data_IF_099028885996
#
_entry.id   IF_099028885996
#
_cell.length_a   1.000
_cell.length_b   1.000
_cell.length_c   1.000
_cell.angle_alpha   90.00
_cell.angle_beta   90.00
_cell.angle_gamma   90.00
#
_symmetry.space_group_name_H-M   'P 1'
#
loop_
_entity.id
_entity.type
_entity.pdbx_description
1 polymer ?
#
# COMPACT_ATOMS: atom_id res chain seq x y z
N UNK A 1 24.37 19.28 -3.67
CA UNK A 1 22.80 18.64 -4.20
C UNK A 1 23.63 17.11 -3.42
N UNK A 2 22.18 16.55 -3.13
CA UNK A 2 22.65 15.10 -2.53
C UNK A 2 21.67 14.18 -3.90
N UNK A 3 22.67 13.20 -3.88
CA UNK A 3 22.45 12.01 -4.69
C UNK A 3 21.73 11.22 -4.00
N UNK A 4 20.90 10.18 -4.76
CA UNK A 4 20.02 9.15 -4.10
C UNK A 4 20.13 8.08 -4.63
N UNK A 5 20.25 6.96 -4.96
CA UNK A 5 19.57 5.29 -5.35
C UNK A 5 18.72 5.04 -4.35
N UNK A 6 16.90 4.72 -5.38
CA UNK A 6 16.21 4.06 -4.64
C UNK A 6 16.40 2.98 -5.42
N UNK A 7 16.15 2.06 -4.82
CA UNK A 7 15.52 0.08 -5.39
C UNK A 7 14.28 -0.34 -4.92
N UNK A 8 13.76 -0.25 -6.09
CA UNK A 8 12.40 -0.58 -6.21
C UNK A 8 11.83 1.05 -6.82
N UNK A 9 11.01 0.24 -7.78
CA UNK A 9 9.74 1.60 -8.44
C UNK A 9 8.35 0.94 -8.07
N UNK A 10 8.17 0.43 -6.92
CA UNK A 10 6.63 0.41 -6.33
C UNK A 10 6.56 1.57 -5.79
N UNK A 11 5.04 1.22 -5.21
CA UNK A 11 4.12 2.98 -4.74
C UNK A 11 5.14 3.66 -3.82
N UNK A 12 5.76 2.69 -3.12
CA UNK A 12 6.64 3.23 -2.19
C UNK A 12 7.97 4.68 -2.52
N UNK A 13 8.78 3.07 -3.05
CA UNK A 13 9.96 3.95 -3.84
C UNK A 13 9.81 4.77 -4.84
N UNK A 14 8.53 4.93 -5.96
CA UNK A 14 8.09 6.41 -6.83
C UNK A 14 7.84 7.43 -5.84
N UNK A 15 6.95 7.44 -4.39
CA UNK A 15 6.51 8.21 -3.89
C UNK A 15 8.09 9.19 -3.53
N UNK A 16 8.59 8.42 -2.26
CA UNK A 16 10.03 8.54 -2.36
C UNK A 16 11.04 9.21 -3.18
N UNK A 17 11.03 8.74 -4.54
CA UNK A 17 11.61 9.03 -5.66
C UNK A 17 11.46 10.59 -5.94
N UNK A 18 10.01 11.04 -5.77
CA UNK A 18 9.11 12.32 -6.14
C UNK A 18 9.34 13.07 -5.00
N UNK A 19 9.41 12.81 -3.91
CA UNK A 19 9.20 13.94 -2.65
C UNK A 19 11.04 14.14 -2.43
N UNK A 20 11.88 13.42 -2.61
CA UNK A 20 13.64 13.57 -2.59
C UNK A 20 13.42 14.37 -3.36
N UNK A 21 12.94 14.14 -4.99
CA UNK A 21 13.26 15.12 -5.84
C UNK A 21 12.83 16.56 -5.72
N UNK A 22 11.56 16.87 -5.34
CA UNK A 22 10.94 17.89 -4.94
C UNK A 22 11.64 18.73 -3.81
N UNK A 23 12.13 17.87 -2.89
CA UNK A 23 13.66 18.43 -1.87
C UNK A 23 14.65 19.00 -2.24
N UNK A 24 15.09 18.36 -4.06
CA UNK A 24 16.68 18.94 -4.53
C UNK A 24 17.87 17.82 -4.46
N UNK A 25 16.98 16.70 -4.17
CA UNK A 25 17.69 15.48 -4.53
C UNK A 25 18.10 14.90 -6.39
N UNK A 26 19.23 14.34 -6.52
CA UNK A 26 19.38 14.16 -8.03
C UNK A 26 18.69 12.80 -7.87
N UNK A 27 18.03 12.05 -8.24
CA UNK A 27 17.51 11.06 -7.84
C UNK A 27 17.49 9.60 -9.22
N UNK A 28 18.09 8.02 -8.15
CA UNK A 28 18.02 7.46 -10.00
C UNK A 28 16.97 6.38 -9.13
N UNK A 29 16.27 5.99 -9.81
CA UNK A 29 15.08 4.66 -9.27
C UNK A 29 15.81 3.17 -10.15
N UNK A 30 15.88 2.47 -9.66
CA UNK A 30 16.74 0.90 -10.25
C UNK A 30 15.12 0.20 -9.94
N UNK A 31 14.68 -0.29 -11.14
CA UNK A 31 13.95 -1.16 -11.10
C UNK A 31 14.15 -2.77 -11.57
N UNK A 32 13.71 -3.73 -11.45
CA UNK A 32 14.46 -5.09 -11.76
C UNK A 32 13.62 -5.84 -12.97
N UNK A 33 11.85 -5.04 -13.09
CA UNK A 33 11.20 -5.40 -13.64
C UNK A 33 11.34 -4.64 -15.17
N UNK A 34 10.76 -4.73 -16.06
CA UNK A 34 10.27 -3.93 -17.31
C UNK A 34 9.60 -3.22 -17.17
N UNK A 35 9.45 -1.99 -17.91
CA UNK A 35 8.82 -0.86 -17.79
C UNK A 35 6.98 -0.94 -18.02
N UNK A 36 6.92 -1.64 -18.34
CA UNK A 36 5.36 -2.19 -18.27
C UNK A 36 4.79 -2.74 -16.60
N UNK A 37 3.90 -1.90 -16.51
CA UNK A 37 3.02 -2.04 -15.33
C UNK A 37 1.78 -2.88 -15.38
N UNK A 38 1.75 -4.23 -14.77
CA UNK A 38 0.99 -5.03 -14.70
C UNK A 38 0.35 -5.63 -13.54
N UNK A 39 -1.11 -6.00 -13.10
CA UNK A 39 -1.53 -6.46 -12.25
C UNK A 39 -0.93 -7.77 -12.34
N UNK A 40 -0.39 -8.29 -13.13
CA UNK A 40 0.23 -9.80 -13.06
C UNK A 40 1.39 -10.06 -13.11
N UNK A 41 2.16 -8.41 -13.18
CA UNK A 41 3.45 -8.58 -12.59
C UNK A 41 3.84 -9.07 -11.21
N UNK A 42 5.33 -9.30 -11.18
CA UNK A 42 5.66 -9.68 -9.46
C UNK A 42 5.23 -8.37 -8.24
N UNK A 43 5.24 -7.00 -8.91
CA UNK A 43 5.24 -6.00 -7.93
C UNK A 43 3.98 -5.88 -6.65
N UNK A 44 4.03 -5.88 -5.49
CA UNK A 44 2.91 -5.96 -4.87
C UNK A 44 1.56 -4.68 -4.97
N UNK A 45 2.46 -3.86 -5.52
CA UNK A 45 1.89 -2.44 -5.50
C UNK A 45 1.10 -2.13 -6.77
N UNK A 46 1.10 -3.02 -7.93
CA UNK A 46 0.11 -2.82 -9.16
C UNK A 46 -0.97 -4.15 -8.84
N UNK A 47 -0.42 -5.66 -7.98
CA UNK A 47 -1.38 -6.26 -7.56
C UNK A 47 -2.28 -6.01 -6.78
N UNK A 48 -2.19 -4.84 -6.03
CA UNK A 48 -2.80 -4.22 -5.07
C UNK A 48 -4.57 -3.79 -5.22
N UNK A 49 -5.56 -3.93 -4.31
CA UNK A 49 -6.45 -3.49 -4.43
C UNK A 49 -6.81 -1.85 -4.62
N UNK A 50 -5.48 -1.21 -4.07
CA UNK A 50 -5.38 0.16 -3.82
C UNK A 50 -6.07 0.66 -2.69
N UNK A 51 -6.87 0.20 -1.49
CA UNK A 51 -7.49 0.39 -0.25
C UNK A 51 -6.63 1.96 0.35
N UNK A 52 -7.14 2.66 0.48
CA UNK A 52 -6.56 3.49 1.12
C UNK A 52 -7.71 3.99 2.65
N UNK A 53 -7.66 2.98 3.91
CA UNK A 53 -8.38 3.15 4.64
C UNK A 53 -7.30 2.96 6.01
N UNK A 54 -7.40 4.63 6.60
CA UNK A 54 -6.58 4.28 7.57
C UNK A 54 -7.06 4.06 9.08
N UNK A 55 -8.41 4.12 9.21
CA UNK A 55 -9.05 3.21 10.51
C UNK A 55 -8.98 1.50 10.32
N UNK A 56 -7.83 1.10 10.76
CA UNK A 56 -8.07 -0.37 10.82
C UNK A 56 -9.29 -1.20 11.66
N UNK A 57 -9.21 -2.39 11.37
CA UNK A 57 -10.19 -3.10 11.91
C UNK A 57 -9.84 -3.58 13.40
N UNK A 58 -8.79 -3.42 13.39
CA UNK A 58 -8.73 -3.28 15.60
C UNK A 58 -7.68 -2.31 15.67
N UNK A 59 -7.51 -1.86 16.99
CA UNK A 59 -7.26 -0.30 17.25
C UNK A 59 -5.23 -1.05 17.15
N UNK A 60 -4.69 -0.01 16.66
CA UNK A 60 -3.08 0.45 16.67
C UNK A 60 -2.55 1.93 17.15
N UNK A 61 -1.28 1.79 17.96
CA UNK A 61 -0.93 2.88 18.27
C UNK A 61 -0.32 3.94 16.96
N UNK A 62 -0.87 3.53 16.03
CA UNK A 62 -0.15 4.23 14.98
C UNK A 62 -1.30 4.44 13.75
N UNK A 63 -2.69 4.70 14.33
CA UNK A 63 -3.72 5.25 13.69
C UNK A 63 -3.68 6.50 13.24
N UNK A 64 -2.76 7.38 14.64
CA UNK A 64 -2.86 8.80 13.85
C UNK A 64 -1.90 8.60 13.16
N UNK A 65 -0.68 7.94 12.62
CA UNK A 65 0.26 8.01 11.31
C UNK A 65 -0.54 7.53 10.40
N UNK A 66 -1.34 6.59 10.29
CA UNK A 66 -2.28 6.10 8.80
C UNK A 66 -3.35 7.30 8.42
N UNK A 67 -3.83 7.92 9.58
CA UNK A 67 -4.95 9.55 9.17
C UNK A 67 -3.85 10.40 8.50
N UNK A 68 -2.29 10.17 9.12
CA UNK A 68 -1.61 11.45 8.43
C UNK A 68 -1.00 11.20 6.91
N UNK A 69 -1.15 10.05 6.70
CA UNK A 69 -0.49 9.58 5.44
C UNK A 69 -1.93 9.79 5.03
N UNK A 70 -3.34 9.39 4.63
CA UNK A 70 -4.25 10.17 4.40
C UNK A 70 -4.33 11.39 3.80
N UNK A 71 -3.83 11.96 4.73
CA UNK A 71 -4.32 13.51 4.41
C UNK A 71 -3.25 14.23 3.64
N UNK A 72 -2.28 13.28 3.86
CA UNK A 72 -0.77 13.93 2.30
C UNK A 72 -1.37 13.18 1.13
N UNK A 73 -2.53 11.99 0.90
CA UNK A 73 -3.13 11.46 -0.32
C UNK A 73 -3.58 12.47 -0.58
N UNK A 74 -4.59 12.92 0.41
CA UNK A 74 -5.81 14.49 -0.40
C UNK A 74 -5.03 15.72 -0.21
N UNK A 75 -4.09 15.97 0.36
CA UNK A 75 -3.60 17.16 0.11
C UNK A 75 -2.40 17.28 -1.32
N UNK A 76 -1.48 15.96 -2.05
CA UNK A 76 -1.31 15.88 -2.89
C UNK A 76 -1.54 15.77 -3.70
N UNK A 77 -3.07 15.38 -3.82
CA UNK A 77 -3.97 14.76 -5.40
C UNK A 77 -4.15 15.92 -6.14
N UNK A 78 -4.50 17.13 -5.94
CA UNK A 78 -5.02 18.20 -6.66
C UNK A 78 -3.74 18.94 -7.73
N UNK A 79 -2.49 18.69 -7.63
CA UNK A 79 -1.09 18.67 -7.90
C UNK A 79 -0.76 18.01 -8.74
N UNK A 80 -1.36 16.59 -8.72
CA UNK A 80 -0.43 15.29 -8.98
C UNK A 80 -0.71 14.67 -10.34
N UNK A 81 0.07 14.51 -11.10
CA UNK A 81 0.12 13.52 -12.47
C UNK A 81 -1.25 12.30 -12.09
N UNK A 82 -1.38 11.79 -10.95
CA UNK A 82 -1.67 10.34 -10.67
C UNK A 82 -3.07 11.06 -10.12
N UNK A 83 -3.53 12.21 -10.35
CA UNK A 83 -4.68 12.96 -9.59
C UNK A 83 -6.08 12.03 -9.78
N UNK A 84 -6.12 11.52 -11.23
CA UNK A 84 -7.46 11.34 -11.68
C UNK A 84 -7.48 9.91 -10.91
N UNK A 85 -7.07 8.64 -10.64
CA UNK A 85 -6.66 7.65 -10.21
C UNK A 85 -6.66 7.45 -8.87
N UNK A 86 -6.97 8.46 -8.13
CA UNK A 86 -7.36 8.52 -6.35
C UNK A 86 -8.90 9.25 -6.65
N UNK A 87 -9.33 8.41 -5.80
CA UNK A 87 -10.80 8.54 -4.79
C UNK A 87 -11.27 8.96 -3.45
N UNK A 88 -12.05 9.62 -2.74
CA UNK A 88 -12.33 9.76 -1.39
C UNK A 88 -13.48 10.01 -1.06
N UNK A 89 -13.94 8.67 -1.25
CA UNK A 89 -15.46 8.42 -0.97
C UNK A 89 -16.17 7.98 0.25
N UNK A 90 -15.38 8.16 1.09
CA UNK A 90 -15.82 6.90 2.28
C UNK A 90 -15.56 5.66 2.14
N UNK A 91 -15.74 4.54 3.07
CA UNK A 91 -16.06 3.28 2.99
C UNK A 91 -16.92 2.86 4.30
N UNK A 92 -17.06 1.55 3.90
CA UNK A 92 -18.14 1.05 4.94
C UNK A 92 -17.46 -0.01 5.39
N UNK A 93 -17.42 -0.06 6.78
CA UNK A 93 -16.76 -1.27 7.38
C UNK A 93 -18.11 -2.23 7.86
N UNK A 94 -17.54 -3.18 7.52
CA UNK A 94 -18.58 -4.19 8.33
C UNK A 94 -17.88 -4.81 9.58
N UNK A 95 -18.41 -4.69 10.82
CA UNK A 95 -17.95 -5.21 11.88
C UNK A 95 -18.37 -6.55 12.36
N UNK A 96 -17.57 -7.66 13.14
CA UNK A 96 -18.40 -8.89 13.21
C UNK A 96 -19.47 -8.76 14.55
N UNK A 97 -19.39 -7.84 15.56
CA UNK A 97 -20.40 -7.76 16.45
C UNK A 97 -20.87 -6.10 16.25
N UNK A 98 -21.83 -5.81 17.43
CA UNK A 98 -22.33 -4.74 17.95
C UNK A 98 -21.02 -3.80 19.06
N UNK A 99 -20.24 -4.21 19.56
CA UNK A 99 -19.09 -3.78 20.55
C UNK A 99 -17.56 -3.38 19.04
N UNK A 100 -17.84 -4.16 18.29
CA UNK A 100 -16.79 -3.74 17.36
C UNK A 100 -16.49 -2.67 16.64
N UNK A 101 -17.68 -2.30 16.00
CA UNK A 101 -19.12 -0.99 15.52
C UNK A 101 -18.76 0.40 16.36
N UNK A 102 -18.88 -0.17 17.71
CA UNK A 102 -19.29 0.79 18.99
C UNK A 102 -17.22 1.24 19.08
N UNK A 103 -16.40 0.28 18.86
CA UNK A 103 -15.09 0.73 18.76
C UNK A 103 -14.55 1.17 17.31
N UNK A 104 -14.67 1.48 16.55
CA UNK A 104 -14.72 2.04 15.18
C UNK A 104 -15.38 3.22 15.43
N UNK A 105 -16.33 3.49 15.92
CA UNK A 105 -16.56 5.13 16.06
C UNK A 105 -16.19 5.81 16.88
N UNK A 106 -15.87 5.22 18.38
CA UNK A 106 -15.07 5.77 19.31
C UNK A 106 -13.51 5.94 19.22
N UNK A 107 -12.81 5.35 18.31
CA UNK A 107 -11.44 5.60 18.05
C UNK A 107 -11.47 6.67 16.87
N UNK A 108 -12.69 7.11 15.98
CA UNK A 108 -12.83 7.95 14.70
C UNK A 108 -12.83 9.26 15.73
N UNK A 109 -13.74 8.86 16.75
CA UNK A 109 -14.02 9.86 17.21
C UNK A 109 -13.09 10.47 18.46
N UNK A 110 -12.01 9.77 18.73
CA UNK A 110 -10.89 10.48 19.70
C UNK A 110 -9.59 11.20 18.40
N UNK A 111 -9.66 10.34 17.58
CA UNK A 111 -8.60 10.75 16.22
C UNK A 111 -9.41 12.39 15.72
N UNK A 112 -10.54 12.37 15.92
CA UNK A 112 -11.05 13.86 15.29
C UNK A 112 -11.90 13.52 14.10
N UNK A 113 -12.03 11.90 13.73
CA UNK A 113 -12.79 11.71 12.33
C UNK A 113 -14.02 11.62 11.95
N UNK A 114 -14.37 11.14 11.13
CA UNK A 114 -16.43 11.26 10.98
C UNK A 114 -16.15 10.19 10.40
N UNK A 115 -16.95 9.16 11.55
CA UNK A 115 -17.87 7.91 11.11
C UNK A 115 -18.90 7.46 11.88
N UNK A 116 -19.89 7.25 11.76
CA UNK A 116 -21.66 7.07 11.61
C UNK A 116 -21.85 5.43 11.59
N UNK A 117 -23.28 4.93 12.04
CA UNK A 117 -23.62 3.95 11.65
C UNK A 117 -24.26 3.91 10.43
N UNK A 118 -24.14 2.75 9.44
CA UNK A 118 -24.69 2.23 8.32
C UNK A 118 -25.75 1.47 8.51
N UNK A 119 -26.45 1.85 8.41
CA UNK A 119 -28.10 0.55 8.14
C UNK A 119 -28.05 0.25 6.99
N UNK A 120 -28.71 -1.24 6.63
CA UNK A 120 -28.29 -1.98 5.28
C UNK A 120 -29.57 -0.47 4.35
N UNK A 121 -30.69 -0.36 4.74
CA UNK A 121 -31.26 0.43 4.49
C UNK A 121 -30.51 2.11 3.98
N UNK A 122 -29.90 2.56 4.32
CA UNK A 122 -29.30 3.68 4.14
C UNK A 122 -28.14 3.27 3.01
N UNK A 123 -27.48 2.02 3.37
CA UNK A 123 -26.37 1.85 1.93
C UNK A 123 -27.28 1.71 0.89
N UNK A 124 -28.36 0.54 0.75
CA UNK A 124 -29.34 0.72 -0.38
C UNK A 124 -29.24 1.88 -0.99
N UNK A 125 -29.91 2.76 -0.03
CA UNK A 125 -30.37 4.38 -0.91
C UNK A 125 -29.11 4.88 -1.51
N UNK A 126 -27.69 5.06 -0.90
CA UNK A 126 -26.58 5.08 -1.23
C UNK A 126 -26.06 4.51 -2.47
N UNK A 127 -26.27 3.40 -2.69
CA UNK A 127 -25.69 2.31 -3.65
C UNK A 127 -26.95 1.72 -4.67
N UNK A 128 -27.64 1.64 -4.14
CA UNK A 128 -28.73 0.57 -5.37
C UNK A 128 -28.14 -0.90 -5.21
N UNK A 129 -27.46 -1.41 -4.20
CA UNK A 129 -27.26 -2.59 -3.93
C UNK A 129 -27.98 -3.05 -2.49
N UNK A 130 -28.09 -4.35 -2.40
CA UNK A 130 -28.56 -5.06 -1.00
C UNK A 130 -27.46 -5.39 -0.64
N UNK A 131 -27.47 -5.38 0.71
CA UNK A 131 -26.66 -6.22 1.75
C UNK A 131 -27.20 -6.06 2.75
N UNK A 132 -27.00 -7.03 3.58
CA UNK A 132 -26.91 -7.74 4.98
C UNK A 132 -25.92 -7.00 5.64
N UNK A 133 -26.25 -5.71 6.37
CA UNK A 133 -25.35 -5.13 6.88
C UNK A 133 -26.26 -4.90 8.62
N UNK A 134 -26.21 -5.55 9.49
CA UNK A 134 -25.98 -5.44 10.97
C UNK A 134 -25.24 -4.57 11.75
N UNK A 135 -24.19 -4.49 11.73
CA UNK A 135 -22.95 -3.58 12.64
C UNK A 135 -22.05 -3.37 11.39
N UNK A 136 -22.64 -2.10 11.05
CA UNK A 136 -21.88 -1.39 9.96
C UNK A 136 -21.18 0.11 10.39
N UNK A 137 -20.13 0.51 9.88
CA UNK A 137 -19.87 1.73 9.77
C UNK A 137 -19.19 2.49 8.90
N UNK A 138 -20.27 3.55 8.71
CA UNK A 138 -19.61 4.93 7.27
C UNK A 138 -18.17 5.24 8.10
N UNK A 139 -17.20 5.34 7.04
CA UNK A 139 -15.79 5.93 7.82
C UNK A 139 -15.81 6.72 6.29
N UNK A 140 -15.93 8.17 6.49
CA UNK A 140 -15.36 9.61 5.61
C UNK A 140 -14.24 9.50 5.03
N UNK A 141 -13.25 9.21 5.97
CA UNK A 141 -11.60 9.30 5.35
C UNK A 141 -11.46 7.62 5.13
N UNK A 142 -12.00 7.45 4.42
CA UNK A 142 -11.46 6.41 3.27
C UNK A 142 -11.81 6.75 2.12
N UNK A 143 -10.96 5.68 0.95
CA UNK A 143 -10.62 5.89 0.17
C UNK A 143 -10.04 4.74 -1.42
N UNK A 144 -9.60 4.94 -2.29
CA UNK A 144 -9.35 3.91 -3.14
C UNK A 144 -7.70 4.89 -4.34
N UNK A 145 -7.36 4.04 -4.47
CA UNK A 145 -6.34 3.90 -5.35
C UNK A 145 -5.87 3.10 -6.56
N UNK A 146 -6.65 3.23 -7.85
CA UNK A 146 -6.56 2.62 -9.03
C UNK A 146 -4.97 2.60 -9.35
N UNK A 147 -4.32 1.27 -9.08
CA UNK A 147 -2.95 0.99 -8.70
C UNK A 147 -1.99 1.27 -10.46
N UNK A 148 -2.37 1.09 -11.73
CA UNK A 148 -1.91 0.72 -12.56
C UNK A 148 -1.78 2.23 -12.91
N UNK A 149 -3.06 3.31 -12.72
CA UNK A 149 -2.99 4.70 -13.28
C UNK A 149 -2.02 5.78 -12.18
N UNK A 150 -2.17 5.16 -11.11
CA UNK A 150 -1.35 5.43 -9.83
C UNK A 150 -0.12 5.55 -10.24
N UNK A 151 0.59 4.60 -10.20
CA UNK A 151 2.52 4.13 -10.36
C UNK A 151 2.66 5.00 -11.66
N UNK A 152 1.63 4.71 -13.00
CA UNK A 152 2.25 5.57 -14.06
C UNK A 152 2.23 7.09 -14.25
N UNK A 153 1.28 7.58 -13.42
CA UNK A 153 1.09 8.92 -12.58
C UNK A 153 2.65 9.21 -12.12
N UNK A 154 2.66 8.25 -10.92
CA UNK A 154 3.82 8.88 -9.79
C UNK A 154 5.35 8.56 -10.81
N UNK A 155 5.16 7.85 -12.01
CA UNK A 155 7.04 7.64 -12.60
C UNK A 155 6.29 9.17 -13.70
N UNK A 156 5.60 9.38 -14.36
CA UNK A 156 5.86 10.42 -15.24
C UNK A 156 6.00 11.95 -13.85
N UNK A 157 5.32 12.27 -13.11
CA UNK A 157 5.70 12.87 -12.11
C UNK A 157 7.33 12.58 -11.23
N UNK A 158 7.44 12.19 -11.52
CA UNK A 158 9.28 11.53 -11.08
C UNK A 158 9.95 12.14 -11.83
N UNK A 159 9.68 11.33 -13.48
CA UNK A 159 10.37 11.96 -14.34
C UNK A 159 10.43 13.92 -14.86
N UNK A 160 9.19 14.47 -14.67
CA UNK A 160 8.95 15.66 -14.65
C UNK A 160 9.85 16.42 -13.98
N UNK A 161 10.38 15.92 -12.81
CA UNK A 161 10.98 16.25 -11.47
C UNK A 161 12.66 16.16 -11.58
N UNK A 162 13.29 15.27 -13.30
CA UNK A 162 14.47 15.12 -13.36
C UNK A 162 14.94 13.45 -12.30
N UNK A 163 13.38 12.90 -12.39
CA UNK A 163 14.08 11.20 -11.69
C UNK A 163 14.49 10.39 -12.83
N UNK A 164 15.75 10.00 -13.05
CA UNK A 164 15.92 8.60 -13.88
C UNK A 164 15.34 7.57 -13.21
N UNK A 165 14.93 6.89 -13.96
CA UNK A 165 14.08 5.58 -13.43
C UNK A 165 14.87 4.17 -14.15
N UNK A 166 15.48 3.12 -14.24
CA UNK A 166 15.82 2.49 -14.88
C UNK A 166 15.66 1.09 -14.69
N UNK A 167 14.67 0.92 -15.98
CA UNK A 167 14.13 -0.71 -15.55
C UNK A 167 15.22 -2.01 -16.05
N UNK A 168 14.63 -3.18 -16.21
CA UNK A 168 16.08 -4.12 -15.94
C UNK A 168 17.32 -3.98 -15.10
N UNK A 169 16.78 -3.38 -14.11
CA UNK A 169 18.20 -3.01 -12.93
C UNK A 169 17.77 -3.75 -12.00
N UNK A 170 18.25 -5.00 -12.09
CA UNK A 170 18.42 -5.93 -10.39
C UNK A 170 19.34 -5.60 -9.58
N UNK A 171 19.38 -5.51 -8.35
CA UNK A 171 20.44 -5.24 -7.70
C UNK A 171 20.74 -6.36 -6.96
N UNK A 172 22.36 -6.20 -6.77
CA UNK A 172 22.77 -7.74 -6.09
C UNK A 172 23.58 -7.33 -4.97
N UNK A 173 24.08 -6.07 -5.26
CA UNK A 173 25.69 -5.83 -4.19
C UNK A 173 24.69 -4.07 -4.03
N UNK A 174 25.60 -4.07 -2.50
CA UNK A 174 25.09 -2.46 -1.97
C UNK A 174 27.00 -2.76 -1.33
N UNK A 175 26.96 -1.26 -0.80
CA UNK A 175 27.43 -0.31 0.13
C UNK A 175 26.81 0.83 0.61
N UNK A 176 27.30 1.53 1.29
CA UNK A 176 26.83 2.71 2.09
C UNK A 176 26.49 3.75 0.70
N UNK A 177 27.45 3.18 0.02
CA UNK A 177 27.65 4.59 -1.34
C UNK A 177 27.15 3.94 -2.84
N UNK A 178 27.00 2.55 -2.93
CA UNK A 178 27.26 1.96 -4.37
C UNK A 178 26.05 1.28 -4.46
N UNK A 179 24.80 0.83 -5.33
CA UNK A 179 24.66 0.01 -5.87
C UNK A 179 25.21 -0.86 -6.88
N UNK A 180 25.11 -2.00 -7.10
CA UNK A 180 25.64 -2.97 -8.61
C UNK A 180 24.56 -3.96 -8.81
N UNK A 181 23.95 -3.15 -9.80
CA UNK A 181 22.89 -4.05 -10.78
C UNK A 181 23.51 -5.15 -11.67
N UNK A 182 22.54 -5.45 -12.50
CA UNK A 182 22.50 -6.10 -13.66
C UNK A 182 23.53 -5.65 -14.89
N UNK A 183 24.53 -6.76 -15.14
CA UNK A 183 25.47 -6.27 -15.88
C UNK A 183 26.58 -5.50 -15.30
N UNK A 184 26.17 -5.31 -14.21
CA UNK A 184 27.77 -5.07 -13.20
C UNK A 184 27.62 -3.62 -13.53
N UNK A 185 26.66 -2.91 -13.45
CA UNK A 185 26.27 -1.59 -13.53
C UNK A 185 26.30 -0.98 -12.10
N UNK A 186 27.26 0.22 -12.07
CA UNK A 186 27.48 0.92 -10.56
C UNK A 186 26.94 2.39 -10.70
N UNK A 187 25.82 2.14 -9.47
CA UNK A 187 25.35 3.68 -9.31
C UNK A 187 26.28 4.16 -7.99
N UNK A 188 26.86 5.15 -8.14
CA UNK A 188 27.27 6.12 -7.01
C UNK A 188 26.19 7.09 -6.47
N UNK A 189 26.07 6.68 -5.16
CA UNK A 189 25.26 7.90 -4.73
C UNK A 189 25.75 7.99 -2.79
N UNK A 190 25.16 9.30 -2.63
CA UNK A 190 24.95 10.13 -1.31
C UNK A 190 23.99 9.16 -0.19
N UNK A 191 23.51 8.57 -1.06
CA UNK A 191 22.24 7.70 0.50
C UNK A 191 21.73 6.48 -0.73
N UNK A 192 21.67 5.02 0.07
CA UNK A 192 21.23 4.32 -0.86
C UNK A 192 19.32 3.95 -0.27
N UNK A 193 17.97 4.14 -0.94
CA UNK A 193 16.69 3.83 -0.27
C UNK A 193 16.34 2.26 -0.98
N UNK A 194 15.98 1.57 0.20
CA UNK A 194 15.88 0.13 -0.33
C UNK A 194 14.24 -0.01 -0.03
N UNK A 195 13.46 0.13 -1.53
CA UNK A 195 12.08 0.23 -1.26
C UNK A 195 11.70 -1.41 -2.06
N UNK A 196 12.18 -2.39 -2.37
CA UNK A 196 12.67 -3.23 -3.15
C UNK A 196 11.29 -4.29 -2.99
N UNK A 197 10.57 -4.34 -2.20
CA UNK A 197 8.77 -5.20 -1.69
C UNK A 197 9.80 -6.28 -1.29
N UNK A 198 8.94 -7.47 -1.19
CA UNK A 198 9.18 -8.47 -0.77
C UNK A 198 10.33 -9.50 -1.13
N UNK A 199 10.64 -9.29 -2.70
CA UNK A 199 11.11 -9.78 -3.93
C UNK A 199 12.87 -9.70 -3.34
N UNK A 200 13.26 -8.07 -3.32
CA UNK A 200 14.20 -7.70 -2.87
C UNK A 200 15.02 -8.14 -1.71
N UNK A 201 13.65 -7.83 -0.61
CA UNK A 201 13.68 -8.20 0.89
C UNK A 201 14.78 -9.31 1.24
N UNK A 202 14.58 -10.47 0.54
CA UNK A 202 15.43 -11.57 0.27
C UNK A 202 16.90 -11.47 0.04
N UNK A 203 16.91 -11.02 -0.85
CA UNK A 203 17.79 -11.02 -2.13
C UNK A 203 19.04 -9.94 -1.34
N UNK A 204 18.08 -8.79 -1.30
CA UNK A 204 19.16 -7.63 -0.46
C UNK A 204 19.35 -7.68 1.39
N UNK A 205 19.19 -8.57 2.57
CA UNK A 205 18.76 -9.30 3.75
C UNK A 205 20.41 -8.93 4.26
N UNK A 206 21.11 -9.21 2.91
CA UNK A 206 22.78 -9.17 3.49
C UNK A 206 23.38 -8.21 3.78
N UNK A 207 22.78 -6.83 3.50
CA UNK A 207 23.24 -5.56 3.26
C UNK A 207 22.37 -4.73 4.03
N UNK A 208 21.49 -5.40 4.56
CA UNK A 208 20.16 -4.47 5.66
C UNK A 208 19.11 -5.76 6.07
N UNK A 209 20.21 -6.35 7.54
CA UNK A 209 19.42 -7.12 7.98
C UNK A 209 17.83 -7.07 8.61
N UNK A 210 17.20 -6.38 9.18
CA UNK A 210 16.17 -6.04 9.18
C UNK A 210 15.41 -6.33 8.56
N UNK A 211 15.84 -6.51 7.02
CA UNK A 211 14.97 -6.93 5.88
C UNK A 211 14.55 -8.64 6.16
N UNK A 212 15.24 -9.38 6.80
CA UNK A 212 15.38 -10.36 6.83
C UNK A 212 13.81 -10.90 8.16
N UNK A 213 13.15 -9.69 8.48
CA UNK A 213 11.85 -10.13 9.36
C UNK A 213 11.09 -9.96 7.93
N UNK A 214 11.06 -9.56 7.33
CA UNK A 214 9.72 -9.38 6.31
C UNK A 214 9.59 -10.85 5.55
N UNK A 215 8.28 -11.79 6.09
CA UNK A 215 7.79 -12.72 5.11
C UNK A 215 6.48 -12.54 3.74
N UNK A 216 6.48 -13.47 3.44
CA UNK A 216 5.77 -13.20 2.54
C UNK A 216 4.20 -13.57 3.10
N UNK A 217 3.60 -12.35 2.19
CA UNK A 217 1.99 -12.71 2.14
C UNK A 217 1.34 -12.78 1.31
N UNK A 218 1.11 -13.97 0.67
CA UNK A 218 0.24 -13.93 -0.60
C UNK A 218 -1.50 -13.43 -0.41
N UNK A 219 -2.13 -13.11 -1.33
CA UNK A 219 -3.03 -12.53 -1.42
C UNK A 219 -3.97 -12.84 -3.02
N UNK A 220 -5.06 -13.59 -2.96
CA UNK A 220 -5.95 -13.63 -4.38
C UNK A 220 -7.10 -12.17 -4.12
N UNK A 221 -7.31 -11.75 -5.60
CA UNK A 221 -8.23 -11.22 -5.75
C UNK A 221 -8.42 -11.23 -7.32
N UNK A 222 -9.83 -10.34 -7.10
CA UNK A 222 -10.69 -11.19 -8.81
C UNK A 222 -11.88 -9.82 -9.13
N UNK A 223 -11.76 -9.11 -10.34
CA UNK A 223 -12.36 -8.66 -10.68
C UNK A 223 -14.29 -9.19 -10.29
N UNK A 224 -14.74 -8.33 -10.32
CA UNK A 224 -16.26 -8.44 -10.01
C UNK A 224 -17.07 -7.29 -10.49
N UNK A 225 -18.50 -7.70 -11.53
CA UNK A 225 -19.28 -7.05 -11.52
C UNK A 225 -20.21 -6.91 -10.73
N UNK A 226 -21.08 -5.70 -10.24
CA UNK A 226 -21.84 -5.30 -9.51
C UNK A 226 -23.48 -4.44 -10.41
N UNK A 227 -24.27 -4.65 -9.90
CA UNK A 227 -25.88 -4.31 -11.00
C UNK A 227 -25.57 -3.15 -10.52
N UNK A 228 -25.29 -2.11 -9.62
CA UNK A 228 -24.53 -0.60 -9.93
C UNK A 228 -23.53 -0.77 -9.25
N UNK A 229 -22.68 0.68 -9.61
CA UNK A 229 -21.52 0.93 -9.17
C UNK A 229 -21.69 1.32 -7.51
N UNK A 230 -20.56 0.69 -6.60
CA UNK A 230 -19.84 0.76 -5.37
C UNK A 230 -19.15 1.84 -4.90
N UNK A 231 -20.59 2.39 -4.48
CA UNK A 231 -19.88 3.98 -3.59
C UNK A 231 -20.37 3.88 -2.53
N UNK A 232 -20.30 3.84 -1.15
CA UNK A 232 -18.13 4.12 -1.07
C UNK A 232 -18.28 2.83 -1.33
N UNK A 233 -16.99 1.92 -1.07
CA UNK A 233 -16.18 1.13 -0.60
C UNK A 233 -15.78 0.13 0.15
N UNK A 234 -16.58 -0.98 0.32
CA UNK A 234 -16.87 -1.94 1.33
C UNK A 234 -15.64 -2.86 1.78
N UNK A 235 -15.34 -2.93 2.91
CA UNK A 235 -14.33 -3.74 3.82
C UNK A 235 -15.15 -5.00 5.05
N UNK A 236 -15.06 -6.17 5.33
CA UNK A 236 -15.13 -6.97 6.40
C UNK A 236 -14.51 -7.62 6.26
N UNK A 237 -14.37 -8.11 7.61
CA UNK A 237 -13.06 -9.27 8.21
C UNK A 237 -12.16 -9.93 6.94
N UNK A 238 -12.98 -10.64 6.22
CA UNK A 238 -12.63 -11.56 5.44
C UNK A 238 -12.29 -11.02 3.62
N UNK A 239 -12.99 -9.84 4.10
CA UNK A 239 -13.03 -9.62 2.07
C UNK A 239 -12.83 -8.06 2.10
N UNK A 240 -12.50 -7.16 0.61
CA UNK A 240 -12.91 -6.65 0.70
C UNK A 240 -13.72 -6.49 -0.95
N UNK A 241 -14.29 -4.95 -0.83
CA UNK A 241 -15.07 -4.52 -2.46
C UNK A 241 -14.67 -3.27 -2.65
N UNK A 242 -13.67 -3.29 -3.50
CA UNK A 242 -12.78 -1.69 -3.62
C UNK A 242 -13.40 -1.46 -4.93
N UNK A 243 -13.79 -0.26 -5.22
CA UNK A 243 -14.04 0.32 -6.66
C UNK A 243 -13.16 1.26 -7.25
N UNK A 244 -12.48 0.33 -8.17
CA UNK A 244 -11.78 1.40 -8.91
C UNK A 244 -12.39 2.04 -10.15
N UNK A 245 -11.42 3.06 -10.60
CA UNK A 245 -11.88 3.94 -12.19
C UNK A 245 -13.35 3.15 -12.83
N UNK A 246 -12.74 1.78 -13.59
CA UNK A 246 -13.20 1.27 -14.52
C UNK A 246 -13.68 -0.45 -13.86
N UNK A 247 -13.28 -0.97 -12.84
CA UNK A 247 -13.62 -2.38 -12.34
C UNK A 247 -13.64 -2.31 -10.76
N UNK A 248 -14.39 -2.77 -10.35
CA UNK A 248 -14.52 -3.24 -9.07
C UNK A 248 -13.70 -4.46 -8.46
N UNK A 249 -12.72 -4.65 -7.71
CA UNK A 249 -12.06 -5.51 -7.19
C UNK A 249 -12.20 -6.26 -5.70
N UNK A 250 -12.70 -7.35 -5.78
CA UNK A 250 -12.73 -8.25 -4.69
C UNK A 250 -11.47 -8.87 -4.31
N UNK A 251 -11.32 -8.65 -3.07
CA UNK A 251 -10.17 -9.08 -2.57
C UNK A 251 -10.62 -9.01 -1.07
N UNK A 252 -9.05 -9.67 -0.27
CA UNK A 252 -8.28 -10.60 -0.33
C UNK A 252 -7.91 -11.61 0.48
N UNK A 253 -7.40 -12.93 0.01
CA UNK A 253 -7.06 -14.05 0.91
C UNK A 253 -5.50 -13.28 1.69
N UNK A 254 -5.13 -13.80 3.13
CA UNK A 254 -3.66 -13.78 3.26
C UNK A 254 -3.87 -15.30 4.03
N UNK A 255 -2.42 -15.54 2.79
CA UNK A 255 -1.39 -16.71 3.30
C UNK A 255 0.00 -16.60 3.52
N UNK A 256 0.42 -16.21 5.17
CA UNK A 256 1.43 -15.89 5.39
C UNK A 256 2.34 -16.83 5.04
N UNK A 257 3.85 -16.89 5.00
CA UNK A 257 5.00 -17.94 4.11
C UNK A 257 4.38 -18.57 2.47
N UNK A 258 3.35 -18.18 1.99
CA UNK A 258 3.15 -18.23 0.67
C UNK A 258 4.01 -17.00 -0.55
N UNK A 259 4.96 -17.85 -1.25
CA UNK A 259 5.71 -16.74 -2.41
C UNK A 259 5.18 -16.71 -3.43
N UNK A 260 4.36 -18.04 -3.91
CA UNK A 260 4.50 -18.04 -5.09
C UNK A 260 3.01 -17.63 -5.88
N UNK A 261 2.55 -17.22 -6.96
CA UNK A 261 1.86 -16.12 -7.39
C UNK A 261 0.33 -16.93 -7.84
N UNK A 262 0.87 -18.14 -8.29
CA UNK A 262 -0.51 -19.17 -9.02
C UNK A 262 -1.84 -18.67 -8.21
N UNK A 263 -2.55 -18.57 -8.76
CA UNK A 263 -4.07 -18.54 -8.67
C UNK A 263 -4.74 -20.07 -8.09
N UNK A 264 -4.90 -19.66 -7.19
CA UNK A 264 -6.01 -21.43 -6.74
C UNK A 264 -7.18 -21.24 -6.68
N UNK A 265 -8.27 -21.62 -7.48
CA UNK A 265 -9.93 -21.36 -7.62
C UNK A 265 -10.35 -21.57 -6.34
N UNK A 266 -9.87 -22.25 -5.33
CA UNK A 266 -10.76 -22.57 -4.08
C UNK A 266 -10.98 -21.32 -3.34
N UNK A 267 -9.56 -20.56 -2.92
CA UNK A 267 -9.44 -19.59 -2.77
C UNK A 267 -10.41 -18.27 -3.22
N UNK A 268 -10.25 -18.00 -4.65
CA UNK A 268 -10.96 -17.13 -5.31
C UNK A 268 -13.04 -17.35 -5.03
N UNK A 269 -13.17 -18.98 -5.15
CA UNK A 269 -14.47 -19.37 -4.84
C UNK A 269 -14.99 -18.83 -2.85
N UNK A 270 -14.24 -19.31 -2.25
CA UNK A 270 -14.33 -18.42 -0.80
C UNK A 270 -14.23 -16.99 -1.12
N UNK A 271 -13.84 -16.02 -1.48
CA UNK A 271 -14.35 -14.92 -1.74
C UNK A 271 -15.29 -14.48 -2.33
N UNK A 272 -15.77 -14.79 -3.59
CA UNK A 272 -17.01 -14.79 -3.59
C UNK A 272 -18.25 -15.32 -2.82
N UNK A 273 -18.11 -16.24 -2.38
CA UNK A 273 -19.30 -16.95 -1.10
C UNK A 273 -19.29 -15.92 0.01
N UNK A 274 -18.11 -15.45 0.20
CA UNK A 274 -18.26 -14.57 1.50
C UNK A 274 -18.71 -12.94 0.95
N UNK A 275 -18.39 -12.46 -0.13
CA UNK A 275 -19.15 -11.34 -0.62
C UNK A 275 -20.82 -11.24 -1.11
N UNK A 276 -21.18 -12.91 -1.31
CA UNK A 276 -22.48 -13.28 -1.58
C UNK A 276 -22.88 -13.13 -0.84
N UNK A 277 -22.54 -13.60 0.45
CA UNK A 277 -22.90 -14.02 1.85
C UNK A 277 -23.42 -12.43 2.70
N UNK A 278 -22.61 -11.61 2.14
CA UNK A 278 -23.28 -10.45 2.59
C UNK A 278 -24.07 -9.33 1.60
N UNK A 279 -23.75 -9.69 0.19
CA UNK A 279 -24.54 -8.81 -0.77
C UNK A 279 -25.04 -9.75 -1.63
N UNK A 280 -26.13 -10.67 -1.37
CA UNK A 280 -26.68 -11.25 -1.79
C UNK A 280 -27.48 -11.53 -3.75
N UNK A 281 -26.27 -12.41 -4.04
CA UNK A 281 -26.79 -12.28 -5.65
C UNK A 281 -26.19 -11.19 -6.37
N UNK A 282 -25.77 -10.01 -5.82
CA UNK A 282 -25.00 -8.87 -6.67
C UNK A 282 -23.32 -9.08 -6.69
N UNK A 283 -22.72 -9.77 -6.33
CA UNK A 283 -21.33 -10.12 -6.89
C UNK A 283 -21.37 -11.19 -8.14
N UNK A 284 -20.96 -11.00 -9.11
CA UNK A 284 -20.35 -11.53 -9.88
C UNK A 284 -18.58 -11.67 -10.40
N UNK A 285 -18.47 -12.63 -10.81
CA UNK A 285 -17.00 -12.76 -11.09
C UNK A 285 -17.22 -12.26 -12.94
N UNK A 286 -16.32 -11.15 -12.92
CA UNK A 286 -16.11 -10.06 -14.42
C UNK A 286 -14.90 -10.39 -14.80
N UNK A 287 -14.02 -10.80 -14.50
CA UNK A 287 -12.62 -11.26 -15.13
C UNK A 287 -11.05 -12.09 -14.64
N UNK A 288 -10.27 -12.15 -15.37
CA UNK A 288 -9.42 -13.59 -14.88
C UNK A 288 -8.74 -12.67 -13.32
N UNK A 289 -8.74 -13.95 -11.87
CA UNK A 289 -8.30 -13.20 -10.69
C UNK A 289 -6.81 -13.57 -10.72
N UNK A 290 -6.07 -12.69 -10.00
CA UNK A 290 -4.53 -12.78 -9.80
C UNK A 290 -4.41 -13.26 -8.35
N UNK A 291 -3.05 -13.43 -8.09
CA UNK A 291 -2.60 -13.09 -6.74
C UNK A 291 -1.26 -12.51 -6.60
N UNK A 292 -1.15 -11.81 -5.35
CA UNK A 292 0.02 -10.28 -5.14
C UNK A 292 0.40 -11.38 -3.81
N UNK A 293 2.07 -10.72 -3.78
CA UNK A 293 2.49 -11.07 -2.53
C UNK A 293 3.46 -9.94 -1.83
N UNK A 294 2.32 -9.69 -0.76
CA UNK A 294 3.08 -8.85 0.20
C UNK A 294 3.90 -8.70 0.94
N UNK A 295 4.60 -7.65 1.02
CA UNK A 295 5.73 -7.90 2.43
C UNK A 295 5.72 -7.46 3.76
N UNK A 296 5.10 -8.68 4.70
CA UNK A 296 4.92 -8.63 5.89
C UNK A 296 5.63 -8.40 7.20
N UNK A 297 5.45 -7.41 7.84
CA UNK A 297 6.38 -7.17 9.05
C UNK A 297 5.60 -8.19 10.12
N UNK A 298 6.61 -8.88 10.79
CA UNK A 298 5.91 -9.25 12.20
C UNK A 298 4.42 -8.11 12.80
N UNK A 299 4.66 -7.10 12.61
CA UNK A 299 3.88 -6.21 13.71
C UNK A 299 2.78 -5.15 12.58
N UNK A 300 3.16 -5.97 11.29
CA UNK A 300 2.15 -5.46 10.43
C UNK A 300 2.50 -3.86 10.23
N UNK A 301 3.37 -3.16 10.52
CA UNK A 301 3.56 -1.95 10.38
C UNK A 301 4.99 -2.02 9.14
N UNK A 302 5.37 -0.92 8.63
CA UNK A 302 6.59 -1.14 7.95
C UNK A 302 7.73 -0.51 8.74
N UNK A 303 8.84 -1.08 7.99
CA UNK A 303 10.57 -0.74 8.84
C UNK A 303 10.81 0.03 7.68
N UNK A 304 10.82 2.08 8.38
CA UNK A 304 11.37 2.68 8.02
C UNK A 304 12.27 3.42 8.82
N UNK A 305 13.45 3.64 7.99
CA UNK A 305 14.93 4.96 8.21
C UNK A 305 15.79 3.34 8.02
N UNK A 306 17.11 3.32 9.14
CA UNK A 306 18.89 3.14 8.60
C UNK A 306 18.32 2.17 9.06
N UNK A 307 18.67 0.67 8.34
CA UNK A 307 19.67 -0.76 8.79
C UNK A 307 20.83 -0.71 8.02
N UNK A 308 22.05 -0.70 9.10
CA UNK A 308 23.54 -0.50 8.99
C UNK A 308 23.39 0.54 7.93
N UNK A 309 24.24 0.44 6.65
CA UNK A 309 24.56 1.71 5.82
C UNK A 309 23.57 2.02 4.85
N UNK A 310 22.57 1.87 5.15
CA UNK A 310 21.19 2.26 4.33
C UNK A 310 19.94 2.40 4.88
N UNK A 311 18.91 3.44 4.02
CA UNK A 311 17.77 3.40 4.60
C UNK A 311 16.91 2.22 4.21
N UNK A 312 15.93 1.61 4.74
CA UNK A 312 15.05 1.03 4.24
C UNK A 312 13.32 1.69 4.33
N UNK A 313 12.87 0.91 3.67
CA UNK A 313 11.57 1.41 3.48
C UNK A 313 10.28 0.26 2.99
N UNK A 314 10.62 -0.45 3.55
CA UNK A 314 10.19 -2.10 3.27
C UNK A 314 8.92 -2.78 4.07
N UNK A 315 8.39 -3.51 4.35
CA UNK A 315 7.60 -4.47 5.22
C UNK A 315 6.37 -3.41 5.75
N UNK A 316 5.45 -3.00 4.06
CA UNK A 316 4.41 -2.13 4.66
C UNK A 316 3.17 -3.19 4.70
N UNK A 317 3.43 -4.54 4.57
CA UNK A 317 1.97 -5.17 5.17
C UNK A 317 0.97 -5.16 4.28
N UNK A 318 -0.13 -4.83 4.48
CA UNK A 318 -1.58 -4.41 4.35
C UNK A 318 -1.72 -2.94 3.71
N UNK A 319 -0.20 -2.32 4.30
CA UNK A 319 -1.11 -0.43 4.13
C UNK A 319 -0.13 -0.20 3.06
N UNK A 320 0.81 -0.58 2.25
CA UNK A 320 1.81 -0.20 1.45
C UNK A 320 1.41 1.33 0.64
N UNK A 321 0.01 1.09 -0.17
CA UNK A 321 -0.66 2.20 -0.26
C UNK A 321 -0.86 3.06 0.41
N UNK A 322 -1.29 3.41 1.62
CA UNK A 322 -2.21 4.03 2.47
C UNK A 322 -0.86 4.88 2.93
N UNK A 323 0.21 4.35 3.51
CA UNK A 323 1.33 4.29 3.96
C UNK A 323 2.80 4.96 2.95
N UNK A 324 2.60 4.73 1.97
CA UNK A 324 3.31 5.45 0.83
C UNK A 324 3.99 6.88 1.21
N UNK A 325 2.87 7.96 1.24
CA UNK A 325 3.57 9.52 1.31
C UNK A 325 4.27 9.44 2.61
N UNK A 326 3.69 9.05 3.38
CA UNK A 326 4.28 9.44 4.85
C UNK A 326 5.56 8.76 5.13
N UNK A 327 5.82 7.47 4.04
CA UNK A 327 7.25 6.44 4.62
C UNK A 327 8.35 7.97 3.07
N UNK A 328 7.69 8.35 2.38
CA UNK A 328 8.41 9.31 1.67
C UNK A 328 9.03 10.66 2.57
N UNK A 329 8.19 11.23 3.45
CA UNK A 329 8.55 12.29 3.91
C UNK A 329 9.71 11.93 5.04
N UNK A 330 9.55 10.41 5.94
CA UNK A 330 10.59 10.16 6.85
C UNK A 330 11.77 9.74 5.97
N UNK A 331 11.51 8.74 5.24
CA UNK A 331 12.83 8.44 4.11
C UNK A 331 13.62 10.03 3.85
N UNK A 332 12.98 11.16 3.33
CA UNK A 332 13.09 12.29 3.35
C UNK A 332 13.93 13.29 4.14
N UNK A 333 13.32 13.15 5.56
CA UNK A 333 14.02 13.63 7.02
C UNK A 333 15.29 13.12 6.96
N UNK A 334 15.48 11.53 6.62
CA UNK A 334 16.32 11.07 7.24
C UNK A 334 17.83 11.50 5.91
N UNK A 335 17.38 11.51 4.47
CA UNK A 335 18.70 11.63 3.49
C UNK A 335 18.74 13.12 3.91
N UNK A 336 17.83 13.98 4.17
CA UNK A 336 18.70 15.75 4.70
C UNK A 336 18.62 15.55 5.99
N UNK A 337 19.08 14.77 7.11
CA UNK A 337 19.35 15.00 8.38
C UNK A 337 17.94 15.74 9.11
N UNK A 338 17.28 15.83 8.72
CA UNK A 338 15.72 16.38 9.39
C UNK A 338 15.82 15.61 11.40
N UNK A 339 15.18 16.59 11.94
CA UNK A 339 14.46 15.75 12.99
C UNK A 339 13.38 14.73 12.50
N UNK A 340 13.59 13.58 13.13
CA UNK A 340 12.80 12.78 13.39
C UNK A 340 12.01 12.44 14.52
N UNK A 341 10.56 13.30 14.34
CA UNK A 341 9.51 12.81 15.40
C UNK A 341 9.34 11.61 16.13
N UNK A 342 9.00 11.51 17.30
CA UNK A 342 8.45 10.25 18.07
C UNK A 342 8.08 9.26 17.38
N UNK A 343 6.66 9.82 16.61
CA UNK A 343 6.08 9.18 16.01
C UNK A 343 6.44 8.19 14.72
N UNK A 344 7.06 8.90 14.31
CA UNK A 344 8.42 8.43 12.80
C UNK A 344 9.62 7.52 13.43
N UNK A 345 9.68 7.84 14.37
CA UNK A 345 11.10 6.60 15.01
C UNK A 345 10.24 5.64 15.40
N UNK A 346 9.08 5.59 15.81
CA UNK A 346 8.14 4.25 16.05
C UNK A 346 8.15 3.24 14.75
N UNK A 347 8.46 3.47 13.44
CA UNK A 347 8.57 2.54 12.24
C UNK A 347 10.46 2.35 12.38
N UNK A 348 11.04 2.88 12.80
CA UNK A 348 12.78 2.72 12.56
C UNK A 348 12.48 0.91 12.72
N UNK A 349 13.65 0.69 11.52
CA UNK A 349 14.10 -1.07 11.59
C UNK A 349 14.25 -1.54 12.92
N UNK A 350 15.28 -0.99 14.34
CA UNK A 350 16.00 -1.07 15.05
C UNK A 350 14.45 -1.66 16.31
N UNK A 351 13.44 -1.51 16.31
CA UNK A 351 12.61 -1.83 16.85
C UNK A 351 12.02 -3.24 16.86
N UNK A 352 12.78 -3.60 15.70
CA UNK A 352 12.78 -5.60 15.51
C UNK A 352 14.07 -6.10 15.66
N UNK A 353 15.38 -5.11 16.02
CA UNK A 353 15.99 -5.71 16.41
C UNK A 353 16.13 -5.96 17.98
N UNK A 354 16.17 -7.63 18.05
CA UNK A 354 16.35 -7.25 19.51
C UNK A 354 17.59 -7.39 20.54
N UNK A 355 17.47 -6.77 21.25
CA UNK A 355 18.80 -6.04 22.43
C UNK A 355 19.77 -7.44 22.26
#
# INVERSE_FOLDING_TARGET
MKSVVIVGAGVVGLFCAVRLAQAGARVTVLESEREEVSVHGPGASAAAAGMLAPLGEAASPHEALAFASYDLWKRLQPSAEWADGVRFDGGVAVAANAGDAEDLLHRATQLGRRAEPMSASQFRRRTGLRAKLEHSVFVEDEGVADPLRVLTGLAMQARAHGVLIEHDREVFSLTANTATAYEDAVYEADAIVLAAGFWGCEKLAAFAPALRQIEPGKGHLVPVALDQPLWPNLRAANFYLAQRREDVVLGATLELGRFNRRVEQARVDELLVAANALLPGEVKPAGRPWAGIRPMSPDGWPLVGPSCDVLIAAGHSRNGWLLAPITAEIITAYVFGAEIPPEWAALSPQRLESP
#
